data_IF_848197314293
#
_entry.id   IF_848197314293
#
_cell.length_a   1.000
_cell.length_b   1.000
_cell.length_c   1.000
_cell.angle_alpha   90.00
_cell.angle_beta   90.00
_cell.angle_gamma   90.00
#
_symmetry.space_group_name_H-M   'P 1'
#
loop_
_entity.id
_entity.type
_entity.pdbx_description
1 polymer ?
#
# COMPACT_ATOMS: atom_id res chain seq x y z
N UNK A 1 -15.41 -12.28 18.39
CA UNK A 1 -14.43 -11.50 17.77
C UNK A 1 -13.32 -12.54 17.35
N UNK A 2 -12.62 -12.65 16.38
CA UNK A 2 -11.51 -13.52 16.03
C UNK A 2 -10.10 -12.78 16.13
N UNK A 3 -9.49 -13.18 17.12
CA UNK A 3 -8.26 -12.55 17.61
C UNK A 3 -7.39 -12.58 16.33
N UNK A 4 -6.87 -11.74 15.41
CA UNK A 4 -6.22 -11.71 14.84
C UNK A 4 -4.69 -11.53 15.38
N UNK A 5 -3.67 -12.07 15.02
CA UNK A 5 -2.32 -12.41 15.64
C UNK A 5 -2.02 -11.02 15.93
N UNK A 6 -1.36 -11.26 16.99
CA UNK A 6 -0.50 -9.66 17.45
C UNK A 6 0.21 -9.09 16.66
N UNK A 7 1.24 -10.18 16.06
CA UNK A 7 2.32 -9.90 15.19
C UNK A 7 1.27 -9.04 13.63
N UNK A 8 0.22 -9.63 13.02
CA UNK A 8 -0.60 -9.08 11.78
C UNK A 8 -1.16 -7.71 12.26
N UNK A 9 -1.61 -7.47 13.67
CA UNK A 9 -1.70 -6.29 13.94
C UNK A 9 -0.65 -5.10 13.83
N UNK A 10 0.69 -5.57 14.82
CA UNK A 10 1.76 -4.75 14.84
C UNK A 10 2.39 -4.78 12.97
N UNK A 11 2.47 -5.80 12.85
CA UNK A 11 2.32 -5.27 11.32
C UNK A 11 1.72 -4.12 10.42
N UNK A 12 0.31 -4.08 10.44
CA UNK A 12 -0.24 -2.99 9.77
C UNK A 12 -0.22 -1.80 10.76
N UNK A 13 0.02 -1.94 11.65
CA UNK A 13 0.27 -0.40 12.52
C UNK A 13 1.94 0.12 12.00
N UNK A 14 2.65 -0.80 11.73
CA UNK A 14 4.19 -0.42 11.20
C UNK A 14 4.25 0.22 10.03
N UNK A 15 3.24 -0.30 8.87
CA UNK A 15 3.41 -0.29 7.67
C UNK A 15 2.46 1.05 7.70
N UNK A 16 1.27 1.26 8.05
CA UNK A 16 0.44 2.53 8.29
C UNK A 16 1.70 3.57 8.82
N UNK A 17 2.42 3.47 9.61
CA UNK A 17 2.92 4.47 10.26
C UNK A 17 4.45 5.21 9.24
N UNK A 18 5.36 4.09 8.40
CA UNK A 18 5.51 4.15 7.38
C UNK A 18 5.12 5.28 6.51
N UNK A 19 3.79 4.56 5.91
CA UNK A 19 3.28 5.34 4.78
C UNK A 19 3.21 6.74 5.34
N UNK A 20 2.65 6.81 6.33
CA UNK A 20 2.83 8.49 6.65
C UNK A 20 3.82 8.89 7.00
N UNK A 21 4.84 8.47 7.13
CA UNK A 21 6.49 9.39 7.64
C UNK A 21 6.83 9.10 5.92
N UNK A 22 6.19 8.39 5.18
CA UNK A 22 7.12 8.49 4.03
C UNK A 22 5.87 9.57 3.03
N UNK A 23 4.51 9.51 3.11
CA UNK A 23 3.51 11.33 3.08
C UNK A 23 4.25 12.25 3.55
N UNK A 24 4.79 12.44 4.67
CA UNK A 24 5.74 13.72 5.00
C UNK A 24 6.78 13.82 4.51
N UNK A 25 7.81 12.99 3.94
CA UNK A 25 8.74 13.58 3.39
C UNK A 25 8.08 13.89 1.93
N UNK A 26 7.76 13.36 1.37
CA UNK A 26 7.12 13.55 -0.44
C UNK A 26 7.03 15.39 -0.28
N UNK A 27 6.50 16.08 1.32
CA UNK A 27 6.95 17.98 1.19
C UNK A 27 8.16 18.25 0.39
N UNK A 28 9.39 17.73 0.26
CA UNK A 28 10.51 18.06 0.15
C UNK A 28 10.28 17.48 -1.22
N UNK A 29 9.54 16.61 -2.08
CA UNK A 29 9.36 16.94 -3.22
C UNK A 29 8.87 17.82 -4.69
N UNK A 30 9.64 17.66 -5.84
CA UNK A 30 9.36 19.06 -6.50
C UNK A 30 7.59 18.47 -7.27
N UNK A 31 7.18 16.97 -7.30
CA UNK A 31 5.93 16.75 -7.68
C UNK A 31 5.06 15.99 -6.38
N UNK A 32 5.04 16.85 -5.27
CA UNK A 32 4.54 15.64 -3.64
C UNK A 32 3.20 15.71 -4.22
N UNK A 33 2.14 15.88 -4.48
CA UNK A 33 0.62 15.76 -4.20
C UNK A 33 0.61 13.99 -4.73
N UNK A 34 0.88 13.79 -6.12
CA UNK A 34 0.66 12.11 -6.60
C UNK A 34 1.03 11.19 -5.64
N UNK A 35 2.63 11.28 -5.01
CA UNK A 35 3.07 10.78 -3.78
C UNK A 35 2.22 10.70 -2.85
N UNK A 36 1.88 12.03 -2.14
CA UNK A 36 1.41 11.77 -1.04
C UNK A 36 -0.02 10.78 -1.03
N UNK A 37 -0.80 11.41 -2.16
CA UNK A 37 -2.16 10.55 -1.83
C UNK A 37 -1.92 9.01 -2.45
N UNK A 38 -0.67 8.39 -3.11
CA UNK A 38 -0.47 7.33 -3.22
C UNK A 38 -0.04 6.88 -1.53
N UNK A 39 0.40 7.61 -0.62
CA UNK A 39 1.31 6.55 0.51
C UNK A 39 0.25 7.04 1.48
N UNK A 40 -0.95 7.76 1.36
CA UNK A 40 -2.14 7.80 2.27
C UNK A 40 -3.05 7.17 1.92
N UNK A 41 -3.35 6.29 0.78
CA UNK A 41 -4.21 5.73 0.55
C UNK A 41 -4.56 4.47 1.35
N UNK A 42 -3.16 3.50 1.42
CA UNK A 42 -3.18 2.48 2.05
C UNK A 42 -3.45 2.54 3.70
N UNK A 43 -2.90 3.90 4.51
CA UNK A 43 -3.24 4.26 5.57
C UNK A 43 -4.79 4.44 5.75
N UNK A 44 -5.54 4.86 4.81
CA UNK A 44 -6.97 5.14 4.82
C UNK A 44 -7.66 3.64 4.98
N UNK A 45 -7.10 3.09 3.98
CA UNK A 45 -7.98 1.55 3.74
C UNK A 45 -7.77 0.67 4.81
N UNK A 46 -6.33 1.18 6.05
CA UNK A 46 -6.16 -0.05 7.05
C UNK A 46 -7.33 0.64 8.22
N UNK A 47 -7.14 1.85 8.20
CA UNK A 47 -7.95 2.60 9.30
C UNK A 47 -9.36 2.29 9.25
N UNK A 48 -10.17 2.04 7.78
CA UNK A 48 -11.77 1.51 7.83
C UNK A 48 -11.39 0.52 7.60
N UNK A 49 -10.51 -0.50 7.40
CA UNK A 49 -10.67 -2.02 7.75
C UNK A 49 -10.47 -2.28 8.73
N UNK A 50 -10.01 -1.25 9.98
CA UNK A 50 -10.11 -1.68 11.59
C UNK A 50 -11.70 -0.80 11.83
N UNK A 51 -12.19 -0.25 11.25
CA UNK A 51 -13.51 0.13 11.15
C UNK A 51 -15.01 -0.74 11.17
N UNK A 52 -13.70 -1.79 10.53
CA UNK A 52 -15.34 -2.91 10.15
C UNK A 52 -15.68 -3.05 8.67
N UNK A 53 -15.11 -1.82 7.89
CA UNK A 53 -15.42 -1.71 6.65
C UNK A 53 -14.78 -2.88 5.36
N UNK A 54 -15.92 -3.29 4.08
CA UNK A 54 -15.25 -3.94 3.54
C UNK A 54 -14.44 -3.00 2.55
N UNK A 55 -13.63 -3.75 2.35
CA UNK A 55 -12.27 -2.66 1.83
C UNK A 55 -11.53 -3.42 0.67
N UNK A 56 -11.63 -5.05 0.56
CA UNK A 56 -11.24 -5.49 -0.38
C UNK A 56 -11.03 -5.46 -1.83
N UNK A 57 -11.88 -4.57 -2.45
CA UNK A 57 -12.04 -4.55 -4.20
C UNK A 57 -11.39 -3.21 -4.20
N UNK A 58 -11.34 -2.16 -3.11
CA UNK A 58 -10.64 -0.70 -2.82
C UNK A 58 -8.78 -1.15 -2.74
N UNK A 59 -8.69 -2.10 -2.04
CA UNK A 59 -7.25 -2.58 -1.52
C UNK A 59 -6.97 -3.14 -2.79
N UNK A 60 -7.58 -4.53 -3.82
CA UNK A 60 -7.12 -4.93 -5.09
C UNK A 60 -6.74 -4.05 -6.18
N UNK A 61 -7.89 -2.85 -6.25
CA UNK A 61 -8.23 -1.44 -7.06
C UNK A 61 -6.02 -0.96 -6.95
N UNK A 62 -6.33 -0.54 -5.82
CA UNK A 62 -4.95 0.47 -5.43
C UNK A 62 -3.26 -0.66 -5.81
N UNK A 63 -3.92 -2.16 -5.24
CA UNK A 63 -2.90 -2.81 -6.05
C UNK A 63 -2.54 -2.68 -7.16
N UNK A 64 -3.22 -3.08 -8.41
CA UNK A 64 -3.44 -3.09 -9.40
C UNK A 64 -2.98 -1.75 -10.24
N UNK A 65 -3.31 -0.41 -10.00
CA UNK A 65 -2.86 0.89 -9.90
C UNK A 65 -1.76 0.70 -10.05
N UNK A 66 -1.16 0.96 -8.53
CA UNK A 66 0.29 0.38 -8.53
C UNK A 66 1.29 -0.15 -8.86
N UNK A 67 1.02 -1.15 -9.40
CA UNK A 67 2.24 -1.81 -10.32
C UNK A 67 1.69 -1.65 -11.48
N UNK A 68 0.65 -1.58 -12.48
CA UNK A 68 0.95 -0.24 -13.69
C UNK A 68 1.44 0.69 -13.53
N UNK A 69 1.19 1.68 -12.24
CA UNK A 69 1.89 2.89 -12.34
C UNK A 69 3.83 2.83 -11.86
N UNK A 70 3.85 1.59 -11.54
CA UNK A 70 5.49 1.20 -11.16
C UNK A 70 6.25 0.55 -12.67
N UNK A 71 5.20 -0.02 -13.57
CA UNK A 71 5.94 -0.40 -14.57
C UNK A 71 5.94 0.79 -15.91
N UNK A 72 5.18 1.69 -15.70
CA UNK A 72 5.27 2.59 -16.42
C UNK A 72 6.46 3.70 -16.10
N UNK A 73 6.35 3.61 -14.72
CA UNK A 73 7.89 4.68 -14.94
C UNK A 73 8.93 3.70 -14.55
N UNK A 74 8.76 2.71 -14.48
CA UNK A 74 10.11 1.91 -15.00
C UNK A 74 10.75 1.78 -15.72
N UNK A 75 10.11 2.45 -17.43
CA UNK A 75 10.44 2.61 -18.51
C UNK A 75 11.20 3.53 -18.72
N UNK A 76 11.50 4.27 -17.40
CA UNK A 76 12.25 5.57 -17.82
C UNK A 76 13.39 5.32 -16.48
N UNK A 77 13.53 4.20 -16.18
CA UNK A 77 14.94 3.56 -15.27
C UNK A 77 16.29 3.54 -16.44
N UNK A 78 17.17 4.68 -16.36
CA UNK A 78 18.46 4.21 -17.45
C UNK A 78 19.02 3.17 -16.86
N UNK A 79 19.67 2.60 -18.17
CA UNK A 79 20.80 1.29 -18.16
C UNK A 79 21.80 1.52 -17.62
N UNK A 80 22.25 3.02 -17.78
CA UNK A 80 23.51 3.26 -17.40
C UNK A 80 24.16 3.16 -15.72
N UNK A 81 23.13 3.79 -15.01
CA UNK A 81 22.99 3.67 -13.46
C UNK A 81 21.94 3.46 -12.97
N UNK A 82 21.20 2.38 -12.58
CA UNK A 82 19.48 2.15 -12.45
C UNK A 82 19.52 2.04 -10.65
N UNK A 83 20.98 1.94 -10.02
CA UNK A 83 20.65 1.96 -8.65
C UNK A 83 20.49 3.38 -8.12
N UNK A 84 21.62 4.53 -8.74
CA UNK A 84 21.35 5.98 -8.35
C UNK A 84 19.85 6.72 -8.86
N UNK A 85 18.92 5.94 -9.37
CA UNK A 85 17.85 6.73 -10.07
C UNK A 85 16.65 7.30 -9.23
N UNK A 86 16.58 8.07 -9.06
CA UNK A 86 14.83 8.58 -8.34
C UNK A 86 13.92 7.48 -8.84
N UNK A 87 13.51 7.38 -10.53
CA UNK A 87 12.37 6.41 -10.59
C UNK A 87 12.67 5.44 -10.00
N UNK A 88 14.10 4.56 -9.60
CA UNK A 88 14.01 3.48 -8.97
C UNK A 88 13.38 3.46 -7.82
N UNK A 89 13.58 4.33 -7.08
CA UNK A 89 13.03 4.69 -5.25
C UNK A 89 11.62 4.58 -5.70
N UNK A 90 11.01 5.65 -6.71
CA UNK A 90 9.86 5.56 -6.84
C UNK A 90 9.01 4.39 -6.97
N UNK A 91 9.81 3.36 -8.29
CA UNK A 91 9.07 2.35 -8.35
C UNK A 91 9.12 1.37 -6.90
N UNK A 92 10.30 1.05 -6.28
CA UNK A 92 10.24 0.17 -4.64
C UNK A 92 9.09 0.95 -4.22
N UNK A 93 8.93 2.00 -4.06
CA UNK A 93 7.68 3.11 -3.33
C UNK A 93 6.65 2.08 -3.58
N UNK A 94 6.20 2.06 -4.78
CA UNK A 94 4.96 1.47 -5.98
C UNK A 94 4.82 -0.10 -5.22
N UNK A 95 5.69 -0.78 -5.23
CA UNK A 95 5.64 -2.23 -5.25
C UNK A 95 5.45 -2.32 -3.58
N UNK A 96 6.48 -1.59 -2.83
CA UNK A 96 6.00 -1.79 -1.38
C UNK A 96 4.34 -1.55 -1.12
N UNK A 97 3.60 -0.43 -1.94
CA UNK A 97 2.31 -0.41 -1.78
C UNK A 97 1.43 -1.38 -2.14
N UNK A 98 2.07 -1.74 -3.40
CA UNK A 98 1.18 -3.00 -4.06
C UNK A 98 1.04 -3.86 -3.06
N UNK A 99 2.38 -4.25 -2.65
CA UNK A 99 2.09 -5.57 -1.52
C UNK A 99 1.56 -5.66 -0.40
N UNK A 100 1.58 -4.63 0.17
CA UNK A 100 0.60 -4.05 1.46
C UNK A 100 -0.72 -4.17 0.78
N UNK A 101 -1.14 -3.47 0.09
CA UNK A 101 -2.83 -3.12 -0.42
C UNK A 101 -3.38 -4.96 -0.52
N UNK A 102 -2.31 -5.59 -1.15
CA UNK A 102 -2.65 -7.24 -1.69
C UNK A 102 -2.69 -8.16 -0.04
N UNK A 103 -2.27 -7.66 0.96
CA UNK A 103 -2.05 -7.64 2.02
C UNK A 103 -3.24 -7.84 2.77
N UNK A 104 -4.03 -5.97 2.83
CA UNK A 104 -5.43 -5.85 3.20
C UNK A 104 -6.18 -6.56 2.47
N UNK A 105 -6.39 -6.82 1.01
CA UNK A 105 -7.57 -7.53 0.37
C UNK A 105 -7.22 -8.66 1.02
N UNK A 106 -6.35 -9.80 0.86
CA UNK A 106 -6.14 -11.05 1.82
C UNK A 106 -6.62 -11.07 2.40
N UNK A 107 -6.58 -10.46 3.76
CA UNK A 107 -6.90 -10.51 5.11
C UNK A 107 -8.16 -10.16 5.31
N UNK A 108 -9.19 -9.41 4.33
CA UNK A 108 -10.35 -9.28 4.55
C UNK A 108 -10.97 -10.74 4.06
N UNK A 109 -10.47 -11.42 2.40
CA UNK A 109 -11.57 -12.34 2.06
C UNK A 109 -10.75 -13.49 3.27
N UNK A 110 -10.16 -13.92 3.97
CA UNK A 110 -10.29 -14.19 4.88
C UNK A 110 -11.43 -14.47 6.25
N UNK A 111 -11.44 -13.29 6.39
CA UNK A 111 -12.64 -13.00 7.72
C UNK A 111 -13.89 -13.38 6.71
N UNK A 112 -14.13 -13.09 5.56
CA UNK A 112 -15.61 -13.32 4.73
C UNK A 112 -15.91 -14.73 4.52
N UNK A 113 -14.86 -16.20 4.60
CA UNK A 113 -15.03 -17.12 4.09
C UNK A 113 -15.34 -17.86 5.78
N UNK A 114 -15.29 -17.66 6.75
CA UNK A 114 -15.86 -17.97 8.16
C UNK A 114 -17.04 -16.75 8.63
N UNK A 115 -17.70 -16.61 7.95
CA UNK A 115 -19.10 -16.42 7.95
C UNK A 115 -19.95 -17.37 8.27
N UNK A 116 -20.64 -17.69 9.28
CA UNK A 116 -21.75 -18.48 9.69
C UNK A 116 -22.49 -18.82 8.35
N UNK A 117 -22.67 -19.68 7.72
CA UNK A 117 -23.70 -20.22 6.65
C UNK A 117 -25.23 -20.48 7.78
N UNK A 118 -26.00 -19.34 7.99
CA UNK A 118 -27.16 -19.43 8.09
C UNK A 118 -28.46 -20.36 7.32
#
# INVERSE_FOLDING_TARGET
MQTQSLALHAFRILMALLFVLSALVQYNDPDPLSWIAAYLAPVLLTGLLYRGWNVRFPAIGLAVVAVIWAALIFRGVPAANPLGDEVLRECGGLLILAFYAAHIAASQSRNSNHAPID
#
